data_IF_721657136069
#
_entry.id   IF_721657136069
#
_cell.length_a   1.000
_cell.length_b   1.000
_cell.length_c   1.000
_cell.angle_alpha   90.00
_cell.angle_beta   90.00
_cell.angle_gamma   90.00
#
_symmetry.space_group_name_H-M   'P 1'
#
loop_
_entity.id
_entity.type
_entity.pdbx_description
1 polymer ?
#
# COMPACT_ATOMS: atom_id res chain seq x y z
N UNK A 1 8.90 16.55 2.22
CA UNK A 1 8.23 15.40 2.81
C UNK A 1 8.39 14.54 4.14
N UNK A 2 7.40 14.32 5.21
CA UNK A 2 7.65 14.13 6.18
C UNK A 2 7.39 12.46 5.99
N UNK A 3 8.00 11.47 6.78
CA UNK A 3 7.44 10.30 6.90
C UNK A 3 6.80 9.77 8.46
N UNK A 4 6.26 8.93 8.81
CA UNK A 4 5.78 8.39 10.20
C UNK A 4 6.22 7.23 9.97
N UNK A 5 6.93 6.53 10.64
CA UNK A 5 7.94 4.97 10.85
C UNK A 5 8.88 4.91 10.20
N UNK A 6 10.13 4.35 11.13
CA UNK A 6 11.28 4.69 10.60
C UNK A 6 12.12 3.64 10.39
N UNK A 7 11.30 2.07 9.70
CA UNK A 7 11.93 0.81 9.58
C UNK A 7 12.30 0.67 8.10
N UNK A 8 12.03 -0.65 7.71
CA UNK A 8 12.03 -0.93 6.56
C UNK A 8 11.69 -0.48 5.27
N UNK A 9 10.25 -0.38 5.66
CA UNK A 9 9.31 0.08 4.91
C UNK A 9 9.92 1.64 4.06
N UNK A 10 10.21 2.24 5.41
CA UNK A 10 10.56 3.86 5.55
C UNK A 10 11.51 3.55 4.14
N UNK A 11 12.83 3.21 3.93
CA UNK A 11 14.07 3.15 3.12
C UNK A 11 13.25 2.75 1.78
N UNK A 12 12.25 2.10 1.32
CA UNK A 12 11.84 2.24 -0.17
C UNK A 12 10.93 3.52 -0.07
N UNK A 13 10.21 3.96 0.67
CA UNK A 13 9.59 5.10 0.54
C UNK A 13 10.92 6.65 0.16
N UNK A 14 11.52 6.27 0.59
CA UNK A 14 12.47 7.84 0.93
C UNK A 14 13.12 7.54 -1.23
N UNK A 15 13.67 6.27 -1.13
CA UNK A 15 14.35 5.82 -2.15
C UNK A 15 13.27 6.30 -3.51
N UNK A 16 11.55 5.63 -3.43
CA UNK A 16 10.59 6.77 -4.11
C UNK A 16 10.64 8.21 -4.10
N UNK A 17 10.39 8.68 -3.48
CA UNK A 17 11.13 10.26 -3.34
C UNK A 17 11.83 10.87 -3.59
N UNK A 18 13.38 10.24 -3.38
CA UNK A 18 14.24 10.50 -4.16
C UNK A 18 14.53 10.62 -5.32
N UNK A 19 13.80 9.46 -6.58
CA UNK A 19 13.70 9.67 -7.64
C UNK A 19 12.57 10.38 -8.18
N UNK A 20 11.92 10.98 -6.96
CA UNK A 20 11.33 11.96 -8.23
C UNK A 20 11.68 13.44 -7.72
N UNK A 21 13.02 13.87 -6.99
CA UNK A 21 13.77 14.79 -6.22
C UNK A 21 13.36 15.39 -5.04
N UNK A 22 12.11 14.89 -4.88
CA UNK A 22 11.61 15.11 -3.38
C UNK A 22 12.47 14.63 -2.13
N UNK A 23 12.85 15.75 -1.41
CA UNK A 23 13.54 15.45 -0.15
C UNK A 23 12.96 15.39 1.01
N UNK A 24 12.93 14.00 1.82
CA UNK A 24 12.47 13.56 3.32
C UNK A 24 13.63 14.50 4.23
N UNK A 25 12.36 15.86 4.82
CA UNK A 25 12.91 16.49 5.60
C UNK A 25 13.26 15.68 7.10
N UNK A 26 12.55 14.95 7.53
CA UNK A 26 12.89 14.04 9.01
C UNK A 26 11.64 12.79 9.19
N UNK A 27 12.04 11.87 9.71
CA UNK A 27 10.78 10.99 10.16
C UNK A 27 10.23 11.04 11.52
N UNK A 28 8.94 10.41 12.14
CA UNK A 28 8.86 10.24 13.31
C UNK A 28 8.67 9.01 13.68
N UNK A 29 9.42 8.37 14.72
CA UNK A 29 8.92 7.01 15.23
C UNK A 29 8.74 6.94 16.70
N UNK A 30 7.84 6.42 17.46
CA UNK A 30 8.18 6.15 18.86
C UNK A 30 8.78 5.49 19.31
N UNK A 31 9.80 4.56 18.59
CA UNK A 31 10.90 4.31 19.00
C UNK A 31 12.01 5.38 19.02
N UNK A 32 12.38 5.63 20.29
CA UNK A 32 13.71 6.56 21.03
C UNK A 32 14.79 6.10 20.78
N UNK A 33 15.24 4.79 20.13
CA UNK A 33 16.58 4.23 19.68
C UNK A 33 17.24 4.34 18.74
N UNK A 34 16.11 4.81 18.03
CA UNK A 34 16.20 5.07 16.36
C UNK A 34 16.60 6.65 16.24
N UNK A 35 17.78 7.31 15.82
CA UNK A 35 17.62 8.57 16.06
C UNK A 35 18.02 8.95 14.73
N UNK A 36 18.39 8.13 13.91
CA UNK A 36 18.62 8.21 12.33
C UNK A 36 18.14 7.30 11.24
N UNK A 37 17.53 7.15 10.32
CA UNK A 37 17.43 6.75 9.15
C UNK A 37 18.03 6.64 8.17
N UNK A 38 18.83 6.27 7.02
CA UNK A 38 19.88 6.60 5.98
C UNK A 38 20.37 7.86 6.07
N UNK A 39 20.69 8.37 6.98
CA UNK A 39 21.43 10.05 6.95
C UNK A 39 20.19 11.09 7.06
N UNK A 40 19.02 10.62 7.69
CA UNK A 40 17.81 11.56 7.97
C UNK A 40 17.35 11.30 9.14
N UNK A 41 17.35 12.46 10.13
CA UNK A 41 16.94 12.20 11.59
C UNK A 41 15.46 12.15 11.79
N UNK A 42 15.53 11.29 12.67
CA UNK A 42 14.40 10.53 13.58
C UNK A 42 14.11 11.56 14.61
N UNK A 43 12.89 12.08 14.95
CA UNK A 43 11.65 12.61 15.94
C UNK A 43 10.84 11.96 16.55
N UNK A 44 11.01 12.19 18.10
CA UNK A 44 9.68 11.19 18.60
C UNK A 44 8.83 12.45 19.24
N UNK A 45 8.55 13.85 18.52
CA UNK A 45 8.13 14.79 19.40
C UNK A 45 6.43 14.22 18.82
N UNK A 46 5.31 14.84 19.32
CA UNK A 46 4.57 14.46 18.96
C UNK A 46 3.65 15.80 17.27
N UNK A 47 4.73 16.87 16.99
CA UNK A 47 5.03 18.15 16.45
C UNK A 47 4.65 17.43 15.02
N UNK A 48 3.51 16.28 14.80
CA UNK A 48 3.82 15.83 13.69
C UNK A 48 4.05 17.07 12.36
N UNK A 49 4.87 17.08 11.21
CA UNK A 49 4.58 17.63 10.05
C UNK A 49 3.86 17.49 8.78
N UNK A 50 3.17 18.14 7.69
CA UNK A 50 3.04 18.14 6.58
C UNK A 50 3.94 18.33 5.49
N UNK A 51 3.56 17.86 4.40
CA UNK A 51 2.66 16.81 4.16
C UNK A 51 3.34 15.36 4.34
N UNK A 52 2.64 14.90 5.22
CA UNK A 52 2.95 12.85 5.35
C UNK A 52 2.73 12.17 4.49
N UNK A 53 3.69 10.87 4.82
CA UNK A 53 3.54 9.54 4.81
C UNK A 53 3.32 8.50 5.88
N UNK A 54 2.71 7.63 6.01
CA UNK A 54 2.74 6.35 7.18
C UNK A 54 3.42 5.60 6.48
N UNK A 55 4.97 5.49 6.87
CA UNK A 55 5.51 4.49 6.21
C UNK A 55 5.83 2.96 7.09
N UNK A 56 4.32 2.81 7.41
CA UNK A 56 4.32 1.27 8.22
C UNK A 56 3.29 0.62 7.20
N UNK A 57 4.01 -0.78 6.48
CA UNK A 57 3.35 -1.78 6.78
C UNK A 57 2.22 -2.62 6.68
N UNK A 58 2.23 -2.77 7.89
CA UNK A 58 0.58 -3.52 8.77
C UNK A 58 -0.54 -2.26 8.42
N UNK A 59 -1.37 -3.06 7.82
CA UNK A 59 -2.54 -2.26 7.03
C UNK A 59 -3.53 -1.62 8.73
N UNK A 60 -3.44 -2.22 9.70
CA UNK A 60 -4.35 -2.31 10.42
C UNK A 60 -3.47 -0.94 11.72
N UNK A 61 -2.12 -0.71 11.50
CA UNK A 61 -1.38 -0.12 12.25
C UNK A 61 -1.30 1.41 11.60
N UNK A 62 -1.41 1.45 10.32
CA UNK A 62 -1.42 2.17 9.70
C UNK A 62 -2.57 3.10 9.66
N UNK A 63 -3.75 2.31 9.45
CA UNK A 63 -5.26 3.07 9.63
C UNK A 63 -5.14 3.65 11.14
N UNK A 64 -4.89 3.12 12.14
CA UNK A 64 -4.74 3.46 13.45
C UNK A 64 -4.11 4.45 14.10
N UNK A 65 -3.01 4.76 12.98
CA UNK A 65 -2.31 6.40 13.20
C UNK A 65 -2.86 7.25 12.34
N UNK A 66 -3.46 6.90 11.12
CA UNK A 66 -4.11 7.84 10.32
C UNK A 66 -5.69 8.65 11.57
N UNK A 67 -6.01 8.08 12.01
CA UNK A 67 -6.98 8.16 13.51
C UNK A 67 -6.54 9.11 14.41
N UNK A 68 -5.19 9.06 14.51
CA UNK A 68 -4.62 9.69 15.59
C UNK A 68 -4.28 11.17 15.05
N UNK A 69 -4.09 10.99 13.78
CA UNK A 69 -2.82 12.36 13.32
C UNK A 69 -3.39 12.63 12.07
N UNK A 70 -4.16 13.93 12.60
CA UNK A 70 -4.80 15.12 11.64
C UNK A 70 -4.24 15.60 10.97
N UNK A 71 -3.56 15.82 9.75
CA UNK A 71 -2.57 16.47 8.79
C UNK A 71 -2.60 16.46 7.29
N UNK A 72 -1.84 17.37 6.80
CA UNK A 72 -2.51 16.97 5.18
C UNK A 72 -1.18 16.05 4.59
N UNK A 73 -1.39 14.86 3.73
CA UNK A 73 -0.93 13.32 4.14
C UNK A 73 -0.33 13.66 2.63
N UNK A 74 0.70 13.09 1.56
CA UNK A 74 1.11 13.22 0.61
C UNK A 74 1.29 12.33 -0.28
N UNK A 75 1.71 11.84 -1.09
CA UNK A 75 1.69 10.70 -2.24
C UNK A 75 3.35 10.16 -2.78
N UNK A 76 3.82 9.07 -2.73
CA UNK A 76 5.24 8.81 -3.39
C UNK A 76 5.19 7.64 -4.27
N UNK A 77 5.08 8.35 -5.54
CA UNK A 77 4.65 7.64 -6.76
C UNK A 77 6.66 7.51 -7.65
N UNK A 78 6.54 5.99 -7.83
CA UNK A 78 8.45 5.92 -8.21
C UNK A 78 8.09 6.16 -10.07
N UNK A 79 9.42 6.75 -9.89
CA UNK A 79 8.91 7.69 -11.38
C UNK A 79 9.07 6.44 -12.76
N UNK A 80 9.51 4.84 -12.51
CA UNK A 80 9.13 4.34 -13.43
C UNK A 80 7.90 3.25 -13.26
N UNK A 81 6.78 4.04 -12.52
CA UNK A 81 5.15 3.34 -12.12
C UNK A 81 4.70 3.83 -13.60
N UNK A 82 3.94 2.95 -14.35
CA UNK A 82 3.14 3.27 -15.66
C UNK A 82 1.60 3.83 -14.92
N UNK A 83 0.80 4.75 -14.72
CA UNK A 83 -0.24 4.84 -14.21
C UNK A 83 -0.93 5.74 -15.85
N UNK A 84 -2.06 5.08 -15.99
CA UNK A 84 -3.23 5.36 -17.04
C UNK A 84 -3.88 7.23 -16.32
N UNK A 85 -3.90 8.23 -17.52
CA UNK A 85 -4.04 9.58 -16.92
C UNK A 85 -5.85 9.24 -16.38
N UNK A 86 -6.48 8.25 -16.73
CA UNK A 86 -7.65 8.39 -16.28
C UNK A 86 -7.72 7.27 -14.98
N UNK A 87 -6.69 7.39 -13.87
CA UNK A 87 -6.82 6.10 -13.03
C UNK A 87 -6.38 7.34 -12.19
N UNK A 88 -7.12 7.08 -10.78
CA UNK A 88 -6.85 7.74 -9.54
C UNK A 88 -5.98 7.39 -8.29
N UNK A 89 -5.54 8.17 -7.65
CA UNK A 89 -4.59 7.79 -6.30
C UNK A 89 -4.94 8.24 -5.07
N UNK A 90 -5.34 7.83 -4.51
CA UNK A 90 -6.13 8.83 -2.89
C UNK A 90 -4.65 9.17 -2.24
N UNK A 91 -4.98 9.69 -1.40
CA UNK A 91 -3.82 10.46 -0.67
C UNK A 91 -2.98 9.49 0.14
N UNK A 92 -1.71 9.94 0.85
CA UNK A 92 -1.05 9.07 1.76
C UNK A 92 -0.49 7.68 0.99
N UNK A 93 -0.94 6.94 -0.03
CA UNK A 93 -0.78 5.75 -0.68
C UNK A 93 0.63 6.42 -1.53
N UNK A 94 1.12 5.23 -1.71
CA UNK A 94 3.08 4.62 -1.94
C UNK A 94 2.65 3.58 -3.15
N UNK A 95 3.37 3.77 -4.23
CA UNK A 95 3.45 3.52 -5.63
C UNK A 95 4.63 2.75 -5.75
N UNK A 96 5.54 2.07 -5.83
CA UNK A 96 6.35 1.17 -6.02
C UNK A 96 6.94 0.98 -7.38
N UNK A 97 8.56 0.66 -7.52
CA UNK A 97 9.18 0.97 -8.63
C UNK A 97 8.22 -0.16 -9.93
N UNK A 98 8.24 -0.09 -10.80
CA UNK A 98 7.43 -0.95 -11.75
C UNK A 98 6.60 -1.42 -11.56
N UNK A 99 5.57 -0.79 -10.68
CA UNK A 99 3.79 -1.02 -10.44
C UNK A 99 3.12 -0.08 -12.08
N UNK A 100 2.09 -1.08 -12.30
CA UNK A 100 1.32 -0.48 -13.33
C UNK A 100 -0.38 -0.25 -12.99
N UNK A 101 -0.62 0.72 -13.51
CA UNK A 101 -1.96 0.95 -12.67
C UNK A 101 -2.91 1.30 -14.02
N UNK A 102 -3.74 0.53 -14.31
CA UNK A 102 -4.52 0.88 -15.81
C UNK A 102 -5.49 1.53 -15.81
N UNK A 103 -6.02 1.39 -16.94
CA UNK A 103 -7.24 2.59 -17.26
C UNK A 103 -8.79 2.53 -16.55
N UNK A 104 -8.83 3.48 -15.46
CA UNK A 104 -10.22 3.93 -14.75
C UNK A 104 -10.11 2.84 -13.72
N UNK A 105 -8.88 2.58 -12.94
CA UNK A 105 -8.76 1.72 -11.86
C UNK A 105 -8.45 2.74 -10.78
N UNK A 106 -8.99 2.45 -9.67
CA UNK A 106 -9.35 3.37 -8.16
C UNK A 106 -8.78 2.99 -7.27
N UNK A 107 -7.53 3.95 -7.04
CA UNK A 107 -7.05 3.36 -5.43
C UNK A 107 -7.20 4.37 -4.51
N UNK A 108 -7.81 3.81 -3.04
CA UNK A 108 -8.27 4.45 -2.50
C UNK A 108 -6.68 4.93 -1.70
N UNK A 109 -7.36 5.56 -0.45
CA UNK A 109 -6.23 6.36 0.41
C UNK A 109 -5.26 5.34 1.28
N UNK A 110 -3.99 5.79 1.51
CA UNK A 110 -2.75 5.14 2.74
C UNK A 110 -2.87 3.46 1.81
N UNK A 111 -2.90 3.11 0.67
CA UNK A 111 -2.49 1.93 0.00
C UNK A 111 -1.26 1.78 -0.50
N UNK A 112 -0.65 0.52 -0.13
CA UNK A 112 0.53 0.35 -0.84
C UNK A 112 0.37 -0.45 -2.07
N UNK A 113 0.41 -0.17 -3.22
CA UNK A 113 0.64 -0.75 -4.32
C UNK A 113 2.49 -1.25 -4.43
N UNK A 114 2.59 -2.20 -3.97
CA UNK A 114 4.25 -2.50 -3.91
C UNK A 114 5.00 -3.19 -5.59
N UNK A 115 6.16 -3.27 -5.61
CA UNK A 115 7.46 -3.09 -6.71
C UNK A 115 6.78 -4.73 -7.08
N UNK A 116 6.61 -3.58 -8.74
CA UNK A 116 6.25 -4.95 -9.94
C UNK A 116 4.83 -5.39 -10.01
N UNK A 117 3.69 -4.82 -8.85
CA UNK A 117 2.81 -4.95 -8.82
C UNK A 117 1.78 -4.66 -10.24
N UNK A 118 0.84 -5.51 -10.69
CA UNK A 118 -0.01 -5.21 -12.21
C UNK A 118 -1.61 -4.66 -11.64
N UNK A 119 -2.47 -4.07 -11.56
CA UNK A 119 -3.52 -3.81 -11.64
C UNK A 119 -4.78 -2.81 -12.70
N UNK A 120 -4.97 -3.59 -13.37
CA UNK A 120 -5.54 -4.19 -14.42
C UNK A 120 -6.64 -2.91 -14.58
N UNK A 121 -7.20 -2.39 -15.80
CA UNK A 121 -8.90 -1.93 -15.80
C UNK A 121 -9.54 -2.15 -15.38
N UNK A 122 -10.82 -0.49 -14.82
CA UNK A 122 -11.84 -0.73 -14.15
C UNK A 122 -11.66 -1.43 -12.21
N UNK A 123 -10.45 -1.52 -11.99
CA UNK A 123 -10.01 -2.08 -10.70
C UNK A 123 -10.55 -0.90 -9.43
N UNK A 124 -11.42 -1.79 -8.45
CA UNK A 124 -11.56 -0.60 -7.20
C UNK A 124 -10.66 -1.35 -5.94
N UNK A 125 -9.61 -0.51 -5.77
CA UNK A 125 -9.17 -0.78 -4.21
C UNK A 125 -8.91 0.11 -3.56
N UNK A 126 -9.97 -0.36 -2.35
CA UNK A 126 -10.85 0.56 -1.08
C UNK A 126 -9.51 0.95 -0.04
N UNK A 127 -9.31 1.92 0.83
CA UNK A 127 -8.15 2.55 1.59
C UNK A 127 -7.68 1.34 2.40
N UNK A 128 -6.39 1.93 2.84
CA UNK A 128 -5.58 1.18 3.39
C UNK A 128 -5.32 -0.60 2.69
N UNK A 129 -5.44 -0.67 1.66
CA UNK A 129 -4.92 -2.26 1.02
C UNK A 129 -3.71 -2.19 0.75
N UNK A 130 -3.22 -3.67 0.88
CA UNK A 130 -1.94 -3.91 0.68
C UNK A 130 -1.83 -4.74 -0.27
N UNK A 131 -1.53 -4.23 -1.89
CA UNK A 131 -1.04 -5.24 -3.06
C UNK A 131 0.37 -5.19 -3.10
N UNK A 132 0.90 -6.56 -2.40
CA UNK A 132 2.32 -7.34 -2.16
C UNK A 132 2.88 -7.18 -3.75
N UNK A 133 4.72 -7.25 -3.62
CA UNK A 133 5.06 -7.66 -4.72
C UNK A 133 5.27 -8.56 -6.41
N UNK A 134 4.72 -8.09 -6.89
CA UNK A 134 4.14 -9.12 -8.36
C UNK A 134 2.82 -9.77 -7.76
N UNK A 135 1.84 -9.50 -7.65
CA UNK A 135 0.81 -9.57 -7.42
C UNK A 135 -0.08 -8.59 -9.03
N UNK A 136 -0.74 -9.78 -8.87
CA UNK A 136 -1.45 -9.16 -10.68
C UNK A 136 -3.21 -8.97 -10.44
N UNK A 137 -3.62 -8.10 -10.37
CA UNK A 137 -5.14 -8.00 -10.60
C UNK A 137 -5.88 -8.07 -11.98
N UNK A 138 -6.46 -9.02 -12.62
CA UNK A 138 -6.61 -8.96 -14.04
C UNK A 138 -8.32 -7.43 -13.78
N UNK A 139 -8.58 -7.24 -14.95
CA UNK A 139 -10.30 -6.39 -15.17
C UNK A 139 -10.87 -6.32 -14.63
N UNK A 140 -11.86 -5.03 -13.59
CA UNK A 140 -12.90 -5.02 -12.84
C UNK A 140 -12.86 -6.09 -11.56
N UNK A 141 -11.69 -5.85 -11.27
CA UNK A 141 -11.59 -6.88 -9.84
C UNK A 141 -11.23 -5.74 -8.62
N UNK A 142 -12.22 -6.30 -7.33
CA UNK A 142 -12.23 -5.31 -6.42
C UNK A 142 -11.80 -5.84 -5.26
N UNK A 143 -11.03 -4.70 -4.16
CA UNK A 143 -10.66 -5.04 -3.02
C UNK A 143 -10.68 -4.04 -1.85
N UNK A 144 -11.52 -4.85 -0.48
CA UNK A 144 -12.05 -4.20 -0.02
C UNK A 144 -10.89 -3.74 1.15
N UNK A 145 -11.55 -2.69 1.82
CA UNK A 145 -10.59 -2.30 3.07
C UNK A 145 -9.66 -3.10 3.68
N UNK A 146 -8.26 -2.33 3.66
CA UNK A 146 -7.68 -2.93 4.72
C UNK A 146 -7.06 -4.48 4.47
N UNK A 147 -7.54 -5.03 3.31
CA UNK A 147 -6.83 -6.22 2.73
C UNK A 147 -5.32 -6.62 2.31
N UNK A 148 -5.09 -7.50 2.73
CA UNK A 148 -3.40 -7.30 2.02
C UNK A 148 -3.61 -8.85 1.14
N UNK A 149 -3.05 -8.40 -0.34
CA UNK A 149 -2.79 -9.39 -1.13
C UNK A 149 -1.46 -9.66 -1.25
N UNK A 150 -1.06 -10.99 -1.02
CA UNK A 150 -0.24 -11.89 -0.73
C UNK A 150 1.01 -11.83 -2.16
N UNK A 151 2.51 -11.91 -1.95
CA UNK A 151 3.10 -11.59 -3.30
C UNK A 151 3.06 -12.52 -4.27
N UNK A 152 2.87 -12.49 -5.57
CA UNK A 152 3.16 -13.20 -6.80
C UNK A 152 1.51 -13.39 -6.54
N UNK A 153 0.89 -13.42 -5.93
CA UNK A 153 -1.01 -13.49 -5.62
C UNK A 153 -1.69 -13.59 -7.26
N UNK A 154 -2.20 -14.00 -8.25
CA UNK A 154 -3.07 -13.79 -9.61
C UNK A 154 -4.52 -13.88 -8.96
N UNK A 155 -5.06 -12.80 -9.52
CA UNK A 155 -6.80 -12.63 -8.86
C UNK A 155 -7.45 -12.55 -10.14
N UNK A 156 -8.09 -13.12 -10.76
CA UNK A 156 -8.70 -12.94 -12.61
C UNK A 156 -9.67 -12.45 -12.64
N UNK A 157 -10.04 -11.79 -13.69
CA UNK A 157 -11.15 -11.10 -13.85
C UNK A 157 -12.45 -11.22 -13.26
N UNK A 158 -13.12 -9.57 -12.48
CA UNK A 158 -14.22 -9.54 -12.22
C UNK A 158 -14.57 -9.98 -10.52
N UNK A 159 -13.79 -10.35 -9.68
CA UNK A 159 -13.39 -10.65 -8.57
C UNK A 159 -13.39 -9.87 -7.64
N UNK A 160 -14.39 -10.50 -6.41
CA UNK A 160 -14.53 -9.32 -5.04
C UNK A 160 -13.65 -9.95 -4.11
N UNK A 161 -12.95 -9.19 -3.52
CA UNK A 161 -12.13 -9.75 -1.99
C UNK A 161 -12.72 -8.95 -1.24
N UNK A 162 -13.25 -9.81 0.10
CA UNK A 162 -13.67 -8.42 1.05
C UNK A 162 -12.66 -8.17 1.93
N UNK A 163 -13.69 -7.42 3.03
CA UNK A 163 -12.29 -6.00 3.94
C UNK A 163 -11.66 -7.35 4.92
N UNK A 164 -10.48 -6.20 5.41
CA UNK A 164 -9.52 -6.76 6.06
C UNK A 164 -9.12 -8.36 5.92
N UNK A 165 -9.22 -8.70 4.90
CA UNK A 165 -8.83 -10.19 4.66
C UNK A 165 -7.61 -10.55 4.15
N UNK A 166 -6.90 -11.53 4.04
CA UNK A 166 -5.49 -12.14 3.68
C UNK A 166 -5.67 -13.20 2.86
N UNK A 167 -4.95 -12.83 1.39
CA UNK A 167 -4.51 -13.75 0.79
C UNK A 167 -3.24 -14.06 0.62
N UNK A 168 -2.53 -15.12 0.71
CA UNK A 168 -1.47 -15.83 0.61
C UNK A 168 -0.65 -15.47 -0.70
N UNK A 169 0.36 -15.40 -0.30
CA UNK A 169 1.57 -15.39 -1.47
C UNK A 169 1.49 -16.64 -2.16
N UNK A 170 1.73 -16.28 -3.34
CA UNK A 170 1.70 -16.93 -4.82
C UNK A 170 0.08 -18.11 -4.94
N UNK A 171 -1.25 -17.61 -4.61
CA UNK A 171 -2.18 -17.81 -4.46
C UNK A 171 -3.22 -17.04 -6.33
N UNK A 172 -3.87 -18.22 -6.52
CA UNK A 172 -4.74 -18.15 -7.69
C UNK A 172 -6.35 -17.85 -7.48
N UNK A 173 -6.65 -16.41 -7.20
CA UNK A 173 -7.89 -15.99 -6.65
C UNK A 173 -8.85 -16.38 -7.64
N UNK A 174 -10.06 -17.40 -7.93
CA UNK A 174 -10.92 -17.42 -8.98
C UNK A 174 -12.10 -17.68 -8.51
N UNK A 175 -12.69 -17.12 -7.17
CA UNK A 175 -14.13 -16.82 -7.10
C UNK A 175 -13.85 -15.38 -5.92
N UNK A 176 -15.07 -14.81 -5.21
CA UNK A 176 -15.18 -13.85 -4.39
C UNK A 176 -14.54 -14.62 -3.49
N UNK A 177 -14.12 -13.74 -2.22
CA UNK A 177 -13.48 -13.88 -0.97
C UNK A 177 -14.30 -13.06 0.13
N UNK A 178 -14.95 -13.59 1.04
CA UNK A 178 -15.61 -12.56 2.05
C UNK A 178 -14.32 -11.84 3.01
N UNK A 179 -15.11 -11.17 4.13
CA UNK A 179 -14.67 -10.11 4.62
C UNK A 179 -13.41 -11.11 5.53
N UNK A 180 -12.98 -10.62 6.20
CA UNK A 180 -11.88 -10.96 7.55
C UNK A 180 -11.57 -12.49 7.59
N UNK A 181 -10.88 -13.04 6.44
CA UNK A 181 -10.64 -14.02 5.94
C UNK A 181 -9.54 -14.48 5.54
N UNK A 182 -8.75 -15.37 6.09
CA UNK A 182 -6.75 -16.01 5.69
C UNK A 182 -7.53 -17.33 3.92
N UNK A 183 -7.57 -16.82 2.96
CA UNK A 183 -7.25 -17.56 1.83
C UNK A 183 -6.42 -17.57 1.14
N UNK A 184 -6.04 -18.86 0.99
CA UNK A 184 -4.60 -19.59 0.50
C UNK A 184 -4.75 -20.54 -0.50
N UNK A 185 -3.86 -20.56 -1.72
CA UNK A 185 -3.54 -21.69 -2.80
C UNK A 185 -3.91 -21.44 -4.17
N UNK A 186 -3.34 -22.51 -4.95
CA UNK A 186 -3.79 -22.41 -6.15
C UNK A 186 -4.45 -23.61 -6.53
N UNK A 187 -5.79 -23.71 -6.13
CA UNK A 187 -6.86 -22.52 -6.49
C UNK A 187 -7.11 -22.00 -5.24
N UNK A 188 -6.77 -20.50 -4.68
CA UNK A 188 -7.14 -19.65 -3.31
C UNK A 188 -8.30 -20.12 -3.02
N UNK A 189 -8.68 -20.64 -0.86
CA UNK A 189 -9.45 -21.69 -0.74
C UNK A 189 -9.43 -20.20 0.83
N UNK A 190 -10.58 -20.01 1.27
CA UNK A 190 -10.58 -19.77 2.43
C UNK A 190 -10.11 -20.96 3.58
N UNK A 191 -9.46 -20.30 4.31
CA UNK A 191 -8.97 -21.40 5.35
C UNK A 191 -9.37 -20.88 6.57
N UNK A 192 -9.34 -19.73 7.58
CA UNK A 192 -9.95 -19.43 8.20
C UNK A 192 -10.36 -17.97 8.36
N UNK A 193 -11.17 -17.91 9.60
CA UNK A 193 -11.45 -16.25 9.91
C UNK A 193 -10.40 -15.42 10.70
N UNK A 194 -10.34 -14.59 10.60
CA UNK A 194 -8.88 -13.72 11.43
C UNK A 194 -9.62 -12.24 12.09
#
# INVERSE_FOLDING_TARGET
MYLFGASGHAKVIIDILASQNIAVKALFDDNKEITELLGIPVLHDLNIKSPLIISIGNNNIRKKITEKIVVEYGKAIHRSVIISPFSEIGLGSVVMQGAIIQSCSQIGKHCIINTGASIDHDCIIENFVHISPHATLCGNVSVGEGTWIGAGTTIIQGVKIGKWSVIGAGSVVTKDIPDGVLAVGNRCKVIKKI
#
